data_IF_212529676680
#
_entry.id   IF_212529676680
#
_cell.length_a   1.000
_cell.length_b   1.000
_cell.length_c   1.000
_cell.angle_alpha   90.00
_cell.angle_beta   90.00
_cell.angle_gamma   90.00
#
_symmetry.space_group_name_H-M   'P 1'
#
loop_
_entity.id
_entity.type
_entity.pdbx_description
1 polymer ?
#
# COMPACT_ATOMS: atom_id res chain seq x y z
N UNK A 1 11.16 -9.63 -1.85
CA UNK A 1 11.71 -8.46 -2.77
C UNK A 1 10.94 -8.49 -4.18
N UNK A 2 9.85 -8.11 -4.94
CA UNK A 2 8.68 -8.59 -5.81
C UNK A 2 9.42 -7.71 -6.95
N UNK A 3 9.45 -8.64 -7.90
CA UNK A 3 9.84 -7.57 -9.06
C UNK A 3 8.72 -7.77 -10.64
N UNK A 4 8.72 -6.97 -11.02
CA UNK A 4 7.75 -6.76 -12.62
C UNK A 4 8.01 -6.93 -13.90
N UNK A 5 7.40 -7.40 -14.67
CA UNK A 5 8.00 -7.59 -15.74
C UNK A 5 7.22 -6.30 -17.02
N UNK A 6 7.70 -6.19 -17.94
CA UNK A 6 7.56 -4.93 -18.84
C UNK A 6 5.83 -5.11 -19.24
N UNK A 7 5.64 -6.65 -19.52
CA UNK A 7 3.93 -6.99 -19.68
C UNK A 7 3.36 -6.33 -18.50
N UNK A 8 3.96 -6.72 -17.51
CA UNK A 8 3.00 -6.76 -15.99
C UNK A 8 2.50 -4.82 -15.72
N UNK A 9 4.00 -3.83 -15.93
CA UNK A 9 3.78 -2.79 -15.82
C UNK A 9 2.79 -2.03 -17.26
N UNK A 10 3.18 -2.47 -18.17
CA UNK A 10 1.83 -2.25 -19.02
C UNK A 10 0.28 -1.86 -18.54
N UNK A 11 0.12 -3.56 -18.27
CA UNK A 11 -1.33 -3.87 -18.31
C UNK A 11 -1.99 -2.73 -16.87
N UNK A 12 -1.23 -2.61 -15.86
CA UNK A 12 -1.12 -1.84 -14.63
C UNK A 12 -1.40 -0.15 -15.22
N UNK A 13 -0.34 0.03 -15.90
CA UNK A 13 -0.52 1.45 -16.39
C UNK A 13 -1.39 1.92 -17.79
N UNK A 14 -2.08 1.04 -18.51
CA UNK A 14 -2.93 0.70 -19.59
C UNK A 14 -2.31 0.92 -21.09
N UNK A 15 -0.62 1.02 -20.67
CA UNK A 15 0.28 1.46 -21.94
C UNK A 15 0.44 0.22 -22.23
N UNK A 16 1.34 0.35 -24.14
CA UNK A 16 1.60 -0.78 -24.34
C UNK A 16 3.06 -1.26 -23.96
N UNK A 17 3.73 -2.42 -23.48
CA UNK A 17 5.23 -2.90 -23.37
C UNK A 17 6.13 -1.98 -24.12
N UNK A 18 5.99 -1.48 -25.28
CA UNK A 18 6.86 -1.00 -25.70
C UNK A 18 6.90 0.55 -25.11
N UNK A 19 5.91 1.40 -24.41
CA UNK A 19 6.36 2.46 -23.88
C UNK A 19 6.82 2.31 -22.79
N UNK A 20 7.16 1.14 -21.78
CA UNK A 20 7.47 0.66 -20.41
C UNK A 20 9.28 0.47 -20.80
N UNK A 21 9.62 -0.18 -22.05
CA UNK A 21 10.71 -0.20 -22.74
C UNK A 21 11.40 1.25 -22.87
N UNK A 22 10.35 2.40 -23.70
CA UNK A 22 11.26 3.21 -23.55
C UNK A 22 11.90 3.92 -22.57
N UNK A 23 10.87 4.14 -21.59
CA UNK A 23 10.62 4.80 -19.94
C UNK A 23 12.20 4.06 -19.23
N UNK A 24 12.57 2.80 -19.74
CA UNK A 24 13.68 2.50 -19.42
C UNK A 24 14.96 2.47 -20.15
N UNK A 25 15.31 2.25 -21.35
CA UNK A 25 15.65 3.21 -22.04
C UNK A 25 16.37 4.93 -21.68
N UNK A 26 15.54 5.47 -21.52
CA UNK A 26 15.31 6.79 -20.91
C UNK A 26 15.99 7.26 -19.49
N UNK A 27 16.12 5.55 -18.78
CA UNK A 27 16.81 5.94 -17.53
C UNK A 27 15.56 6.51 -16.76
N UNK A 28 14.62 6.78 -17.27
CA UNK A 28 13.47 7.36 -16.15
C UNK A 28 13.13 6.39 -14.86
N UNK A 29 12.82 4.94 -15.58
CA UNK A 29 12.36 3.52 -15.15
C UNK A 29 13.88 2.97 -14.84
N UNK A 30 13.83 2.82 -13.68
CA UNK A 30 14.90 1.91 -13.05
C UNK A 30 14.49 0.25 -13.57
N UNK A 31 15.94 -0.13 -13.66
CA UNK A 31 15.79 -1.55 -14.01
C UNK A 31 16.75 -2.57 -14.21
N UNK A 32 16.66 -3.93 -14.20
CA UNK A 32 18.20 -4.61 -14.47
C UNK A 32 17.57 -5.66 -15.34
N UNK A 33 18.36 -5.99 -16.11
CA UNK A 33 18.53 -7.25 -17.27
C UNK A 33 18.79 -8.09 -16.73
N UNK A 34 17.87 -9.28 -17.14
CA UNK A 34 18.02 -10.99 -16.52
C UNK A 34 19.52 -11.44 -17.64
N UNK A 35 20.51 -12.35 -17.10
CA UNK A 35 21.45 -12.78 -17.96
C UNK A 35 20.67 -13.43 -19.02
N UNK A 36 21.37 -13.65 -20.25
CA UNK A 36 20.84 -14.60 -21.38
C UNK A 36 20.22 -13.77 -22.29
N UNK A 37 18.39 -14.16 -21.96
CA UNK A 37 17.17 -13.40 -22.46
C UNK A 37 17.00 -12.22 -22.85
N UNK A 38 17.91 -11.46 -21.92
CA UNK A 38 17.63 -9.82 -21.72
C UNK A 38 16.80 -8.81 -21.60
N UNK A 39 15.56 -9.81 -21.16
CA UNK A 39 14.33 -9.13 -20.52
C UNK A 39 14.19 -8.24 -19.20
N UNK A 40 13.62 -7.49 -19.34
CA UNK A 40 14.01 -6.38 -18.29
C UNK A 40 13.36 -6.48 -17.20
N UNK A 41 13.49 -6.47 -15.85
CA UNK A 41 12.95 -6.21 -14.23
C UNK A 41 13.06 -5.35 -13.67
N UNK A 42 11.66 -4.92 -13.28
CA UNK A 42 12.42 -3.19 -12.57
C UNK A 42 11.13 -4.11 -11.14
N UNK A 43 11.94 -3.39 -10.22
CA UNK A 43 11.58 -3.50 -8.41
C UNK A 43 10.25 -2.94 -8.02
N UNK A 44 9.61 -3.52 -8.24
CA UNK A 44 7.80 -3.49 -7.61
C UNK A 44 8.42 -1.49 -6.68
N UNK A 45 9.10 -1.37 -5.80
CA UNK A 45 9.26 0.28 -5.14
C UNK A 45 10.10 0.53 -6.33
N UNK A 46 10.57 0.52 -6.82
CA UNK A 46 11.43 1.25 -8.18
C UNK A 46 9.92 1.90 -8.88
N UNK A 47 9.37 0.94 -9.36
CA UNK A 47 7.98 1.40 -9.98
C UNK A 47 6.91 2.49 -9.49
N UNK A 48 6.79 2.07 -8.11
CA UNK A 48 6.01 2.94 -7.30
C UNK A 48 6.54 4.49 -7.23
N UNK A 49 7.85 4.66 -7.45
CA UNK A 49 8.67 6.10 -6.79
C UNK A 49 8.70 6.51 -8.59
N UNK A 50 8.37 5.80 -9.42
CA UNK A 50 8.36 6.47 -10.86
C UNK A 50 7.19 6.95 -11.20
N UNK A 51 6.03 5.67 -10.46
CA UNK A 51 4.65 6.81 -10.79
C UNK A 51 4.24 7.81 -9.92
N UNK A 52 4.78 7.95 -8.96
CA UNK A 52 4.27 8.89 -7.90
C UNK A 52 4.89 10.31 -8.23
N UNK A 53 6.06 9.72 -9.01
CA UNK A 53 7.18 11.47 -9.48
C UNK A 53 6.99 11.87 -10.84
N UNK A 54 6.13 11.15 -11.66
CA UNK A 54 5.57 11.31 -12.76
C UNK A 54 3.57 11.17 -13.01
N UNK A 55 3.17 11.01 -11.86
CA UNK A 55 1.72 11.45 -11.46
C UNK A 55 1.03 10.60 -12.28
N UNK A 56 1.34 9.52 -12.41
CA UNK A 56 0.72 8.64 -13.18
C UNK A 56 -0.14 7.83 -12.64
N UNK A 57 -1.57 7.80 -13.25
CA UNK A 57 -2.74 6.86 -12.44
C UNK A 57 -2.62 5.54 -12.94
N UNK A 58 -2.41 4.67 -11.60
CA UNK A 58 -2.53 3.14 -11.19
C UNK A 58 -3.34 2.84 -11.94
N UNK A 59 -3.55 2.56 -13.21
CA UNK A 59 -5.40 2.30 -13.62
C UNK A 59 -5.94 0.83 -12.47
N UNK A 60 -4.90 0.49 -11.83
CA UNK A 60 -5.81 -0.42 -10.86
C UNK A 60 -5.73 -0.24 -9.04
N UNK A 61 -6.37 1.47 -10.19
CA UNK A 61 -6.72 2.32 -8.31
C UNK A 61 -7.67 1.15 -7.92
N UNK A 62 -8.28 0.61 -7.61
CA UNK A 62 -9.29 -0.07 -7.24
C UNK A 62 -8.47 -1.16 -5.72
N UNK A 63 -7.52 -2.03 -6.72
CA UNK A 63 -6.91 -3.23 -5.56
C UNK A 63 -5.24 -2.61 -5.08
N UNK A 64 -4.58 -2.32 -5.87
CA UNK A 64 -3.56 -2.11 -5.75
C UNK A 64 -2.85 -1.21 -4.15
N UNK A 65 -3.76 0.04 -4.37
CA UNK A 65 -3.84 1.07 -3.64
C UNK A 65 -4.01 0.58 -1.95
N UNK A 66 -4.54 -0.40 -1.77
CA UNK A 66 -4.99 -1.16 -0.68
C UNK A 66 -4.05 -2.24 0.01
N UNK A 67 -2.82 -2.89 -1.16
CA UNK A 67 -1.96 -3.87 -1.04
C UNK A 67 -0.42 -3.26 -0.42
N UNK A 68 -0.49 -2.05 -0.83
CA UNK A 68 0.96 -1.75 -0.69
C UNK A 68 1.32 -0.65 0.06
N UNK A 69 -0.35 0.17 0.78
CA UNK A 69 -0.41 0.93 2.08
C UNK A 69 -0.83 0.04 2.90
N UNK A 70 -0.81 -0.86 3.74
CA UNK A 70 -1.78 -1.15 5.01
C UNK A 70 -2.11 -0.23 5.51
N UNK A 71 -3.38 0.57 6.10
CA UNK A 71 -3.42 1.65 6.25
C UNK A 71 -3.36 1.17 7.74
N UNK A 72 -2.58 2.33 8.61
CA UNK A 72 -2.12 2.27 10.09
C UNK A 72 -3.43 1.61 10.72
N UNK A 73 -3.16 0.65 11.68
CA UNK A 73 -4.23 0.56 12.70
C UNK A 73 -4.40 0.83 14.31
N UNK A 74 -5.22 1.28 14.69
CA UNK A 74 -4.74 2.08 15.79
C UNK A 74 -6.45 1.49 16.74
N UNK A 75 -5.75 0.68 17.89
CA UNK A 75 -6.53 -0.15 19.14
C UNK A 75 -7.05 1.19 20.05
N UNK A 76 -8.63 1.38 20.13
CA UNK A 76 -9.06 2.51 20.82
C UNK A 76 -9.55 1.56 21.98
N UNK A 77 -9.24 2.03 23.48
CA UNK A 77 -9.63 1.20 24.49
C UNK A 77 -10.62 2.47 25.54
N UNK A 78 -11.70 2.54 25.50
CA UNK A 78 -12.83 3.28 26.22
C UNK A 78 -14.32 3.13 26.58
N UNK A 79 -14.04 2.52 27.03
CA UNK A 79 -15.93 2.06 28.48
C UNK A 79 -16.96 2.88 27.79
N UNK A 80 -16.81 4.14 27.38
CA UNK A 80 -18.13 4.58 26.46
C UNK A 80 -17.71 4.46 25.29
N UNK A 81 -18.64 3.76 24.73
CA UNK A 81 -18.64 3.65 23.18
C UNK A 81 -19.00 4.57 22.41
N UNK A 82 -19.20 5.59 22.63
CA UNK A 82 -19.47 7.09 22.28
C UNK A 82 -18.42 7.98 22.02
N UNK A 83 -17.61 7.69 23.15
CA UNK A 83 -16.19 8.29 22.78
C UNK A 83 -15.53 7.69 22.00
N UNK A 84 -15.05 6.04 22.58
CA UNK A 84 -14.95 5.53 21.08
C UNK A 84 -15.04 5.47 19.59
N UNK A 85 -16.27 5.64 19.48
CA UNK A 85 -17.08 6.11 17.93
C UNK A 85 -16.63 7.54 17.68
N UNK A 86 -16.64 8.38 18.56
CA UNK A 86 -16.26 9.85 18.07
C UNK A 86 -14.37 9.97 17.73
N UNK A 87 -13.66 9.17 18.72
CA UNK A 87 -12.53 8.79 17.77
C UNK A 87 -12.38 8.33 17.18
N UNK A 88 -13.53 6.99 16.61
CA UNK A 88 -13.21 6.29 14.77
C UNK A 88 -13.54 7.08 13.86
N UNK A 89 -14.27 7.91 14.26
CA UNK A 89 -15.05 8.57 12.98
C UNK A 89 -13.32 9.89 12.47
N UNK A 90 -12.83 10.14 13.75
CA UNK A 90 -12.32 11.47 13.66
C UNK A 90 -11.00 10.43 12.30
N UNK A 91 -10.15 9.31 13.23
CA UNK A 91 -9.44 8.35 12.64
C UNK A 91 -9.58 7.79 11.09
N UNK A 92 -11.10 7.33 11.16
CA UNK A 92 -11.04 7.20 9.39
C UNK A 92 -11.03 8.44 8.50
N UNK A 93 -11.23 9.42 8.85
CA UNK A 93 -11.49 10.46 7.88
C UNK A 93 -9.49 10.49 7.43
N UNK A 94 -9.00 9.96 8.01
CA UNK A 94 -7.42 10.18 7.82
C UNK A 94 -7.01 8.78 7.07
N UNK A 95 -7.66 8.20 6.83
CA UNK A 95 -7.46 7.22 6.41
C UNK A 95 -7.20 5.62 7.43
N UNK A 96 -6.82 5.81 8.72
CA UNK A 96 -6.23 4.92 9.75
C UNK A 96 -7.63 4.11 10.38
N UNK A 97 -7.72 2.58 9.97
CA UNK A 97 -8.37 1.92 10.52
C UNK A 97 -8.50 1.57 11.82
N UNK A 98 -9.89 1.00 12.38
CA UNK A 98 -9.82 1.46 14.16
C UNK A 98 -10.34 0.02 14.63
N UNK A 99 -9.96 -0.61 15.43
CA UNK A 99 -10.28 -1.62 15.97
C UNK A 99 -11.09 -0.67 17.49
N UNK A 100 -11.86 -1.39 18.79
CA UNK A 100 -12.65 -0.61 19.49
C UNK A 100 -12.59 -1.89 21.00
N UNK A 101 -12.03 -1.45 21.76
CA UNK A 101 -12.31 -2.64 23.11
C UNK A 101 -12.97 -1.58 23.90
N UNK A 102 -14.06 -2.44 24.99
CA UNK A 102 -14.50 -1.74 25.85
C UNK A 102 -13.76 -2.03 27.67
N UNK A 103 -13.30 -3.29 27.30
CA UNK A 103 -12.44 -3.44 28.66
C UNK A 103 -10.81 -4.12 28.20
N UNK A 104 -10.41 -3.90 29.32
CA UNK A 104 -8.94 -4.47 29.13
C UNK A 104 -8.37 -6.08 28.85
N UNK A 105 -9.82 -6.38 29.07
CA UNK A 105 -9.44 -8.02 28.76
C UNK A 105 -9.75 -8.39 27.07
N UNK A 106 -10.57 -7.73 26.47
CA UNK A 106 -11.07 -7.58 25.24
C UNK A 106 -9.66 -6.71 24.36
N UNK A 107 -9.20 -5.87 25.38
CA UNK A 107 -7.82 -5.18 24.82
C UNK A 107 -6.59 -5.71 24.43
N UNK A 108 -6.54 -7.06 25.82
CA UNK A 108 -5.48 -7.62 25.31
C UNK A 108 -5.66 -8.82 24.08
N UNK A 109 -6.82 -9.47 23.77
CA UNK A 109 -7.18 -10.21 22.72
C UNK A 109 -7.19 -9.64 21.02
N UNK A 110 -7.53 -8.52 21.46
CA UNK A 110 -7.52 -7.77 20.12
C UNK A 110 -6.29 -7.53 19.59
N UNK A 111 -5.51 -6.60 20.69
CA UNK A 111 -4.35 -6.55 20.19
C UNK A 111 -3.09 -7.35 19.73
N UNK A 112 -3.48 -9.06 20.02
CA UNK A 112 -2.97 -9.86 19.40
C UNK A 112 -2.94 -10.30 18.33
N UNK A 113 -4.44 -10.16 17.86
CA UNK A 113 -4.96 -10.84 16.93
C UNK A 113 -4.74 -9.67 15.40
N UNK A 114 -4.52 -8.44 16.15
CA UNK A 114 -4.76 -7.60 15.11
C UNK A 114 -3.42 -6.49 14.87
N UNK A 115 -2.19 -6.81 16.02
CA UNK A 115 -1.15 -6.26 15.48
C UNK A 115 -1.42 -4.32 15.43
N UNK A 116 -1.94 -3.64 16.31
CA UNK A 116 -1.84 -2.63 15.74
C UNK A 116 -0.67 -1.87 15.88
N UNK A 117 -0.37 -0.58 15.53
CA UNK A 117 1.10 0.30 15.54
C UNK A 117 0.69 1.32 16.72
N UNK A 118 -0.50 1.49 17.09
CA UNK A 118 -0.84 2.45 18.34
C UNK A 118 -2.00 2.04 18.81
N UNK A 119 -1.88 1.95 20.34
CA UNK A 119 -2.82 1.85 21.30
C UNK A 119 -3.07 3.27 21.75
N UNK A 120 -4.75 3.66 22.24
CA UNK A 120 -5.08 4.83 22.86
C UNK A 120 -6.16 3.86 24.38
N UNK A 121 -5.40 4.74 25.59
CA UNK A 121 -6.06 4.51 26.84
C UNK A 121 -7.48 5.18 27.64
#
# INVERSE_FOLDING_TARGET
MEYLTTGNIAKQLGITPRTVIRYIKKGVLKSYKLPGRGNNRVAKKDFIVFCKANALPLTNETAVIEEAVKRPKVLIIDDDINVCKSISRVLKRQYIDTIIAQDSFQAGALLYEHKPQIMTL
#
